data_IF_986032247579
#
_entry.id   IF_986032247579
#
_cell.length_a   1.000
_cell.length_b   1.000
_cell.length_c   1.000
_cell.angle_alpha   90.00
_cell.angle_beta   90.00
_cell.angle_gamma   90.00
#
_symmetry.space_group_name_H-M   'P 1'
#
loop_
_entity.id
_entity.type
_entity.pdbx_description
1 polymer ?
#
# COMPACT_ATOMS: atom_id res chain seq x y z
N UNK A 1 -18.86 -10.97 -13.20
CA UNK A 1 -19.73 -9.92 -12.86
C UNK A 1 -18.93 -8.63 -13.91
N UNK A 2 -20.02 -8.74 -15.02
CA UNK A 2 -20.06 -7.80 -16.14
C UNK A 2 -18.96 -6.49 -16.37
N UNK A 3 -17.71 -6.56 -17.20
CA UNK A 3 -18.13 -5.62 -18.64
C UNK A 3 -16.62 -5.65 -18.74
N UNK A 4 -16.33 -6.16 -20.10
CA UNK A 4 -15.73 -5.90 -21.47
C UNK A 4 -16.39 -4.40 -22.14
N UNK A 5 -16.27 -3.75 -21.52
CA UNK A 5 -16.89 -2.39 -22.28
C UNK A 5 -15.51 -1.34 -21.95
N UNK A 6 -15.34 -0.61 -22.62
CA UNK A 6 -14.26 0.36 -22.54
C UNK A 6 -14.82 1.47 -21.34
N UNK A 7 -14.29 1.63 -20.32
CA UNK A 7 -14.68 2.61 -19.83
C UNK A 7 -14.03 3.98 -20.20
N UNK A 8 -14.35 4.86 -21.20
CA UNK A 8 -14.00 6.05 -21.91
C UNK A 8 -13.64 7.12 -20.74
N UNK A 9 -12.60 6.95 -20.06
CA UNK A 9 -11.98 7.93 -18.72
C UNK A 9 -12.12 9.58 -19.67
N UNK A 10 -12.89 9.95 -19.97
CA UNK A 10 -12.95 11.50 -19.91
C UNK A 10 -12.08 12.38 -18.90
N UNK A 11 -10.71 12.93 -19.42
CA UNK A 11 -10.12 13.84 -18.29
C UNK A 11 -10.57 15.43 -18.35
N UNK A 12 -10.48 16.19 -17.22
CA UNK A 12 -10.25 17.44 -17.97
C UNK A 12 -9.65 18.15 -18.36
N UNK A 13 -8.68 17.69 -19.04
CA UNK A 13 -7.58 18.32 -20.31
C UNK A 13 -8.47 17.79 -21.81
N UNK A 14 -9.49 17.43 -21.72
CA UNK A 14 -10.19 16.71 -23.47
C UNK A 14 -9.33 15.25 -23.90
N UNK A 15 -8.30 14.38 -22.90
CA UNK A 15 -8.41 13.74 -23.29
C UNK A 15 -8.76 12.32 -23.16
N UNK A 16 -9.07 11.17 -23.69
CA UNK A 16 -9.97 9.93 -23.39
C UNK A 16 -8.72 9.14 -23.53
N UNK A 17 -9.37 7.99 -22.10
CA UNK A 17 -8.56 7.04 -21.80
C UNK A 17 -9.01 5.30 -22.12
N UNK A 18 -8.53 4.80 -23.52
CA UNK A 18 -9.43 3.24 -23.60
C UNK A 18 -8.05 2.52 -22.96
N UNK A 19 -8.55 1.79 -22.13
CA UNK A 19 -8.37 0.49 -21.35
C UNK A 19 -8.01 -0.23 -22.53
N UNK A 20 -6.31 -0.69 -21.94
CA UNK A 20 -6.16 -2.16 -22.69
C UNK A 20 -6.69 -3.45 -22.27
N UNK A 21 -6.95 -4.32 -22.93
CA UNK A 21 -7.21 -5.72 -22.42
C UNK A 21 -6.19 -6.17 -21.65
N UNK A 22 -7.15 -6.78 -20.18
CA UNK A 22 -6.41 -7.40 -19.28
C UNK A 22 -5.85 -8.96 -19.42
N UNK A 23 -5.13 -8.94 -19.81
CA UNK A 23 -4.09 -10.36 -19.74
C UNK A 23 -3.14 -10.41 -18.50
N UNK A 24 -2.45 -11.63 -18.34
CA UNK A 24 -1.29 -11.68 -17.33
C UNK A 24 -0.18 -11.29 -17.65
N UNK A 25 0.30 -10.35 -16.51
CA UNK A 25 1.42 -9.85 -16.88
C UNK A 25 2.55 -10.06 -15.97
N UNK A 26 3.85 -9.70 -16.07
CA UNK A 26 4.88 -9.22 -15.19
C UNK A 26 5.37 -8.11 -15.28
N UNK A 27 4.59 -6.99 -14.05
CA UNK A 27 4.77 -5.83 -12.97
C UNK A 27 6.50 -5.61 -13.29
N UNK A 28 7.05 -4.34 -12.97
CA UNK A 28 7.99 -4.12 -12.79
C UNK A 28 8.96 -4.26 -11.95
N UNK A 29 10.03 -4.84 -12.02
CA UNK A 29 11.21 -5.43 -11.41
C UNK A 29 11.17 -4.47 -10.07
N UNK A 30 11.90 -4.85 -8.94
CA UNK A 30 11.97 -3.98 -7.76
C UNK A 30 13.08 -4.58 -6.96
N UNK A 31 14.14 -3.56 -6.58
CA UNK A 31 15.15 -3.87 -6.10
C UNK A 31 15.35 -3.39 -4.87
N UNK A 32 15.17 -4.18 -3.39
CA UNK A 32 15.56 -3.93 -2.32
C UNK A 32 16.59 -3.70 -1.70
N UNK A 33 17.32 -2.59 -0.72
CA UNK A 33 18.32 -2.64 0.10
C UNK A 33 18.34 -2.00 1.29
N UNK A 34 18.41 -2.07 2.01
CA UNK A 34 18.12 -1.70 3.67
C UNK A 34 19.38 -1.91 4.71
N UNK A 35 19.09 -1.21 5.85
CA UNK A 35 20.20 -1.59 6.81
C UNK A 35 19.24 -1.46 7.74
N UNK A 36 19.37 -2.25 9.12
CA UNK A 36 18.76 -2.05 10.41
C UNK A 36 20.00 -1.95 11.29
N UNK A 37 19.52 -0.64 12.42
CA UNK A 37 20.48 0.01 13.50
C UNK A 37 19.60 -0.89 14.53
N UNK A 38 20.29 -1.29 15.17
CA UNK A 38 20.08 -2.07 15.93
C UNK A 38 18.81 -3.36 16.03
N UNK A 39 17.86 -3.05 17.40
CA UNK A 39 16.32 -3.99 17.45
C UNK A 39 15.40 -3.22 17.01
N UNK A 40 15.54 -1.82 16.92
CA UNK A 40 14.01 -0.83 16.78
C UNK A 40 14.27 -0.26 15.78
N UNK A 41 15.60 0.28 14.62
CA UNK A 41 15.21 0.68 13.45
C UNK A 41 15.45 0.40 12.50
N UNK A 42 14.98 0.11 11.43
CA UNK A 42 14.88 -0.57 10.04
C UNK A 42 14.80 0.81 8.96
N UNK A 43 15.75 1.13 7.74
CA UNK A 43 15.67 1.35 6.80
C UNK A 43 15.66 1.14 5.76
N UNK A 44 14.62 0.75 4.59
CA UNK A 44 14.85 0.23 3.17
C UNK A 44 14.59 1.47 2.35
N UNK A 45 15.55 1.05 0.97
CA UNK A 45 15.41 1.78 -0.36
C UNK A 45 14.85 0.96 -1.24
N UNK A 46 14.21 1.29 -1.62
CA UNK A 46 13.60 0.34 -3.00
C UNK A 46 13.86 1.21 -4.37
N UNK A 47 14.19 0.40 -5.26
CA UNK A 47 14.41 1.24 -6.29
C UNK A 47 13.53 0.09 -7.60
N UNK A 48 12.56 0.49 -8.49
CA UNK A 48 11.49 -0.24 -9.63
C UNK A 48 12.07 0.64 -10.62
N UNK A 49 12.33 -0.72 -11.38
CA UNK A 49 12.86 -0.47 -12.93
C UNK A 49 12.04 -0.84 -14.31
N UNK A 50 11.70 0.12 -15.09
CA UNK A 50 10.82 -0.42 -15.92
C UNK A 50 10.64 -1.01 -16.69
N UNK A 51 10.64 -2.12 -16.12
CA UNK A 51 10.55 -3.19 -17.12
C UNK A 51 8.92 -4.38 -16.96
N UNK A 52 7.93 -3.60 -16.37
CA UNK A 52 6.80 -4.12 -17.17
C UNK A 52 6.36 -3.54 -18.35
N UNK A 53 4.86 -4.21 -19.22
CA UNK A 53 4.69 -3.79 -20.34
C UNK A 53 4.22 -2.29 -20.23
N UNK A 54 3.84 -1.88 -21.48
CA UNK A 54 3.04 -0.67 -21.46
C UNK A 54 1.66 -0.72 -21.04
N UNK A 55 1.20 0.14 -20.13
CA UNK A 55 -0.41 0.33 -19.57
C UNK A 55 -0.41 -0.47 -18.22
N UNK A 56 0.84 -1.06 -17.92
CA UNK A 56 0.32 -1.75 -16.86
C UNK A 56 2.11 -1.67 -15.65
N UNK A 57 2.84 -1.03 -16.72
CA UNK A 57 3.97 -0.61 -15.86
C UNK A 57 4.44 0.46 -15.52
N UNK A 58 5.17 1.13 -14.94
CA UNK A 58 5.33 2.43 -14.84
C UNK A 58 6.04 3.07 -15.58
N UNK A 59 6.79 2.68 -16.56
CA UNK A 59 7.76 3.15 -17.86
C UNK A 59 9.25 4.31 -17.48
N UNK A 60 8.78 4.40 -16.24
CA UNK A 60 10.09 5.27 -15.61
C UNK A 60 10.61 4.43 -14.45
N UNK A 61 11.93 4.76 -14.23
CA UNK A 61 12.72 4.47 -12.86
C UNK A 61 11.83 5.28 -11.36
N UNK A 62 11.63 4.65 -10.64
CA UNK A 62 11.58 5.39 -9.43
C UNK A 62 11.60 4.69 -8.29
N UNK A 63 12.26 5.46 -7.23
CA UNK A 63 12.90 5.47 -6.02
C UNK A 63 11.68 5.42 -4.66
N UNK A 64 12.13 4.62 -3.35
CA UNK A 64 11.44 5.00 -2.43
C UNK A 64 12.49 4.75 -1.29
N UNK A 65 11.94 5.13 -0.15
CA UNK A 65 12.83 4.47 0.95
C UNK A 65 11.54 4.58 2.49
N UNK A 66 11.80 3.22 3.06
CA UNK A 66 10.89 3.83 4.07
C UNK A 66 11.74 3.33 5.47
N UNK A 67 11.73 4.34 6.55
CA UNK A 67 12.10 3.67 8.45
C UNK A 67 10.75 3.43 8.63
N UNK A 68 11.33 2.30 9.00
CA UNK A 68 10.77 1.85 10.28
C UNK A 68 11.30 1.49 11.89
N UNK A 69 10.30 2.24 13.16
CA UNK A 69 10.95 2.20 13.95
C UNK A 69 9.67 0.94 15.03
N UNK A 70 10.32 0.45 15.78
CA UNK A 70 9.90 -0.72 16.12
C UNK A 70 10.09 -0.87 17.78
N UNK A 71 8.96 -0.70 18.57
CA UNK A 71 9.22 -0.56 19.83
C UNK A 71 8.38 -1.60 20.66
N UNK A 72 9.02 -2.04 22.07
CA UNK A 72 8.21 -3.20 22.94
C UNK A 72 7.99 -2.52 23.76
N UNK A 73 6.82 -1.67 24.41
CA UNK A 73 6.21 -0.93 25.34
C UNK A 73 6.51 -1.87 26.50
N UNK A 74 5.98 -3.00 26.47
CA UNK A 74 6.08 -3.99 27.62
C UNK A 74 5.65 -5.51 27.35
N UNK A 75 5.57 -6.79 27.80
CA UNK A 75 5.29 -8.30 27.83
C UNK A 75 4.30 -8.05 27.04
N UNK A 76 3.41 -7.23 26.22
CA UNK A 76 2.38 -7.28 26.13
C UNK A 76 1.64 -6.54 24.42
N UNK A 77 2.19 -5.12 24.68
CA UNK A 77 2.16 -4.55 24.30
C UNK A 77 3.63 -3.97 23.26
N UNK A 78 3.69 -3.92 21.73
CA UNK A 78 4.45 -3.72 20.63
C UNK A 78 3.56 -2.84 19.69
N UNK A 79 4.53 -2.01 19.01
CA UNK A 79 4.00 -1.04 18.37
C UNK A 79 5.11 -1.11 17.02
N UNK A 80 4.96 -0.50 16.11
CA UNK A 80 5.46 -0.38 15.12
C UNK A 80 5.32 0.92 13.97
N UNK A 81 6.15 1.74 13.53
CA UNK A 81 6.11 3.05 13.15
C UNK A 81 6.63 3.26 11.29
N UNK A 82 5.81 3.43 10.74
CA UNK A 82 6.66 3.69 9.93
C UNK A 82 6.52 5.08 8.63
N UNK A 83 7.94 5.91 8.16
CA UNK A 83 7.55 6.90 7.15
C UNK A 83 8.42 6.30 6.16
N UNK A 84 7.53 6.93 5.36
CA UNK A 84 8.16 6.59 3.59
C UNK A 84 8.08 7.37 2.82
N UNK A 85 8.80 8.08 1.72
CA UNK A 85 9.12 9.00 1.13
C UNK A 85 9.41 8.27 -0.60
N UNK A 86 8.66 8.48 -1.69
CA UNK A 86 8.95 8.00 -2.78
C UNK A 86 8.97 9.29 -3.95
N UNK A 87 9.97 8.66 -4.71
CA UNK A 87 10.04 9.56 -6.29
C UNK A 87 9.70 8.62 -7.22
N UNK A 88 8.90 9.01 -8.51
CA UNK A 88 8.26 8.92 -9.57
C UNK A 88 8.02 9.71 -10.79
N UNK A 89 8.95 9.88 -11.20
CA UNK A 89 8.95 11.23 -12.91
C UNK A 89 7.39 10.42 -13.39
N UNK A 90 7.11 11.71 -14.03
CA UNK A 90 5.69 11.73 -14.72
C UNK A 90 5.86 11.19 -16.05
N UNK A 91 4.91 10.44 -16.51
CA UNK A 91 5.18 10.00 -18.02
C UNK A 91 3.99 10.07 -18.42
N UNK A 92 3.75 9.88 -20.11
CA UNK A 92 2.82 9.04 -20.40
C UNK A 92 1.43 10.30 -20.50
N UNK A 93 0.25 9.80 -20.89
CA UNK A 93 -0.57 10.96 -21.38
C UNK A 93 -1.26 11.84 -20.51
N UNK A 94 -0.63 11.08 -18.88
CA UNK A 94 -1.54 11.62 -17.45
C UNK A 94 -0.59 12.30 -16.77
N UNK A 95 0.81 12.88 -17.29
CA UNK A 95 1.85 13.08 -16.71
C UNK A 95 1.47 14.71 -16.02
N UNK A 96 0.37 15.24 -16.94
CA UNK A 96 -0.03 16.44 -16.24
C UNK A 96 -0.77 16.57 -14.56
N UNK A 97 -1.48 15.43 -14.41
CA UNK A 97 -2.02 14.73 -13.24
C UNK A 97 -0.97 14.35 -12.55
N UNK A 98 -0.03 13.61 -12.55
CA UNK A 98 0.66 12.90 -12.17
C UNK A 98 1.68 13.46 -11.23
N UNK A 99 1.22 13.36 -9.63
CA UNK A 99 2.70 13.58 -8.82
C UNK A 99 3.49 12.55 -9.43
N UNK A 100 4.86 13.45 -8.87
CA UNK A 100 6.33 12.90 -8.31
C UNK A 100 6.65 12.19 -7.27
N UNK A 101 6.14 12.77 -6.28
CA UNK A 101 6.65 12.53 -4.89
C UNK A 101 5.88 12.06 -3.91
N UNK A 102 5.76 11.02 -3.21
CA UNK A 102 4.85 10.47 -2.80
C UNK A 102 5.20 10.28 -1.40
N UNK A 103 4.32 10.74 -0.40
CA UNK A 103 4.94 10.47 1.61
C UNK A 103 3.45 9.25 2.45
N UNK A 104 4.50 8.21 2.62
CA UNK A 104 3.80 7.37 3.49
C UNK A 104 3.89 7.62 4.59
N UNK A 105 2.46 6.53 5.47
CA UNK A 105 2.98 6.46 7.10
C UNK A 105 2.48 5.33 7.04
N UNK A 106 3.05 4.69 8.23
CA UNK A 106 1.96 3.37 9.17
C UNK A 106 2.30 3.67 10.69
N UNK A 107 0.99 3.39 11.48
CA UNK A 107 1.45 2.90 12.54
C UNK A 107 0.41 1.61 12.98
N UNK A 108 1.28 0.56 14.09
CA UNK A 108 1.05 -0.08 14.16
C UNK A 108 1.03 -0.54 15.73
N UNK A 109 0.10 -1.32 16.04
CA UNK A 109 -0.55 -1.61 17.61
C UNK A 109 -0.58 -3.10 17.71
N UNK A 110 0.30 -3.53 18.75
CA UNK A 110 -0.26 -5.10 18.99
C UNK A 110 -0.59 -5.62 20.03
N UNK A 111 -1.72 -5.98 20.56
CA UNK A 111 -2.09 -6.05 22.13
C UNK A 111 -1.82 -7.52 22.42
N UNK A 112 -0.85 -8.24 23.26
CA UNK A 112 -1.52 -9.72 23.68
C UNK A 112 -1.83 -9.40 24.84
N UNK A 113 -3.42 -10.53 24.40
CA UNK A 113 -4.44 -10.65 25.18
C UNK A 113 -4.50 -11.78 26.33
N UNK A 114 -3.83 -12.90 25.93
CA UNK A 114 -3.51 -14.12 26.15
C UNK A 114 -2.85 -15.12 25.36
N UNK A 115 -1.44 -15.55 26.49
CA UNK A 115 -0.56 -16.24 26.16
C UNK A 115 0.21 -15.54 25.05
N UNK A 116 0.17 -16.35 23.90
CA UNK A 116 0.32 -16.17 22.76
C UNK A 116 -0.37 -15.05 21.61
N UNK A 117 -1.71 -15.02 21.63
CA UNK A 117 -2.56 -14.66 21.32
C UNK A 117 -2.64 -13.16 21.35
N UNK A 118 -2.99 -12.24 20.14
CA UNK A 118 -2.70 -10.92 20.01
C UNK A 118 -3.89 -10.54 19.28
N UNK A 119 -4.72 -9.29 19.33
CA UNK A 119 -4.97 -8.13 18.65
C UNK A 119 -4.34 -7.53 18.11
N UNK A 120 -4.46 -7.12 16.86
CA UNK A 120 -3.82 -5.88 16.08
C UNK A 120 -4.71 -4.56 15.37
N UNK A 121 -3.73 -3.89 15.50
CA UNK A 121 -4.78 -2.82 14.02
C UNK A 121 -3.66 -2.08 13.69
N UNK A 122 -3.11 -1.79 12.53
CA UNK A 122 -2.53 -1.03 12.00
C UNK A 122 -2.98 0.14 10.76
N UNK A 123 -2.70 1.39 11.00
CA UNK A 123 -3.39 2.37 10.05
C UNK A 123 -2.31 2.70 8.90
N UNK A 124 -2.63 2.43 7.58
CA UNK A 124 -1.72 3.11 6.81
C UNK A 124 -2.14 4.21 6.25
N UNK A 125 -1.31 5.35 5.53
CA UNK A 125 -1.60 6.30 5.23
C UNK A 125 -0.80 6.91 3.99
N UNK A 126 -1.32 6.81 2.91
CA UNK A 126 -0.48 7.71 1.52
C UNK A 126 -1.03 8.68 0.92
N UNK A 127 -0.23 9.60 0.48
CA UNK A 127 -0.80 10.83 -0.20
C UNK A 127 -1.18 10.60 -1.41
N UNK A 128 -1.99 11.36 -2.16
CA UNK A 128 -2.73 11.28 -3.49
C UNK A 128 -1.69 11.23 -4.36
N UNK A 129 -2.02 9.96 -5.73
CA UNK A 129 -1.42 9.37 -6.69
C UNK A 129 -0.71 10.46 -8.04
N UNK A 130 -2.08 11.36 -8.04
CA UNK A 130 -2.48 12.04 -8.72
C UNK A 130 -3.07 13.40 -8.05
N UNK A 131 -3.79 14.57 -8.92
CA UNK A 131 -4.38 15.72 -8.49
C UNK A 131 -4.69 16.48 -10.08
N UNK A 132 -5.63 17.34 -9.68
CA UNK A 132 -7.00 17.77 -10.78
C UNK A 132 -7.32 16.91 -12.34
N UNK A 133 -7.25 15.63 -11.70
CA UNK A 133 -8.23 14.46 -12.33
C UNK A 133 -9.70 15.38 -12.38
N UNK A 134 -9.85 15.74 -11.44
CA UNK A 134 -11.86 16.03 -11.22
C UNK A 134 -12.59 14.33 -11.13
N UNK A 135 -11.30 13.17 -10.41
CA UNK A 135 -12.04 11.97 -10.22
C UNK A 135 -11.07 11.89 -8.36
N UNK A 136 -12.55 12.10 -7.70
CA UNK A 136 -12.31 12.02 -6.19
C UNK A 136 -11.27 10.80 -5.81
N UNK A 137 -11.56 9.71 -6.48
CA UNK A 137 -10.86 8.79 -6.29
C UNK A 137 -8.96 8.63 -6.33
N UNK A 138 -9.15 9.38 -7.15
CA UNK A 138 -7.30 9.41 -7.55
C UNK A 138 -7.14 10.25 -7.29
N UNK A 139 -7.52 12.16 -7.28
CA UNK A 139 -6.94 13.14 -6.45
C UNK A 139 -6.50 13.29 -4.97
N UNK A 140 -7.26 11.90 -4.54
CA UNK A 140 -7.10 12.06 -2.72
C UNK A 140 -6.36 11.29 -2.12
N UNK A 141 -5.96 11.33 -1.10
CA UNK A 141 -4.99 10.73 0.14
C UNK A 141 -5.47 9.57 0.12
N UNK A 142 -5.00 8.24 0.26
CA UNK A 142 -5.80 7.13 0.83
C UNK A 142 -5.38 7.04 2.44
N UNK A 143 -6.36 6.42 3.51
CA UNK A 143 -6.30 6.06 4.93
C UNK A 143 -6.78 4.32 4.57
N UNK A 144 -6.12 3.85 5.06
CA UNK A 144 -6.63 2.59 5.56
C UNK A 144 -6.15 1.98 6.69
N UNK A 145 -7.55 1.45 7.47
CA UNK A 145 -6.99 0.82 8.58
C UNK A 145 -7.64 -1.11 8.61
N UNK A 146 -6.49 -1.57 8.43
CA UNK A 146 -6.24 -2.91 9.20
C UNK A 146 -6.15 -3.40 10.82
N UNK A 147 -6.66 -4.47 10.66
CA UNK A 147 -7.23 -4.95 12.18
C UNK A 147 -7.56 -6.11 12.06
N UNK A 148 -7.62 -6.83 13.31
CA UNK A 148 -8.20 -8.28 13.69
C UNK A 148 -7.06 -9.22 14.90
N UNK A 149 -6.93 -10.12 14.50
CA UNK A 149 -5.96 -11.32 15.40
C UNK A 149 -5.41 -11.99 15.13
N UNK A 150 -4.21 -12.07 15.93
CA UNK A 150 -2.95 -13.73 15.38
C UNK A 150 -3.16 -14.46 16.60
N UNK A 151 -3.24 -15.55 16.48
CA UNK A 151 -3.86 -16.75 17.28
C UNK A 151 -2.66 -17.63 16.63
N UNK A 152 -1.45 -18.20 18.08
CA UNK A 152 -0.58 -19.39 17.85
C UNK A 152 -1.02 -20.30 18.79
N UNK A 153 -0.96 -21.39 18.46
CA UNK A 153 -1.44 -22.68 19.07
C UNK A 153 0.05 -22.94 19.58
N UNK A 154 0.27 -23.77 20.79
CA UNK A 154 1.39 -24.18 21.47
C UNK A 154 2.52 -24.56 20.29
N UNK A 155 2.43 -25.64 19.16
CA UNK A 155 3.02 -26.04 18.32
C UNK A 155 2.49 -25.45 17.23
N UNK A 156 3.41 -25.32 15.68
CA UNK A 156 2.60 -24.63 14.79
C UNK A 156 2.22 -23.58 14.01
N UNK A 157 1.58 -22.93 13.01
CA UNK A 157 1.90 -21.93 12.60
C UNK A 157 1.24 -20.62 13.36
N UNK A 158 1.17 -19.59 13.33
CA UNK A 158 0.72 -18.24 13.82
C UNK A 158 -0.40 -18.35 12.74
N UNK A 159 -1.75 -18.21 12.91
CA UNK A 159 -3.01 -17.60 12.04
C UNK A 159 -3.29 -16.37 12.09
N UNK A 160 -3.42 -15.78 11.02
CA UNK A 160 -3.76 -13.87 10.64
C UNK A 160 -5.45 -14.49 10.52
N UNK A 161 -6.25 -13.38 11.18
CA UNK A 161 -7.59 -13.22 10.64
C UNK A 161 -7.39 -11.93 10.86
N UNK A 162 -8.19 -11.08 9.77
CA UNK A 162 -7.77 -9.40 9.61
C UNK A 162 -8.73 -9.28 8.96
N UNK A 163 -9.33 -7.74 9.03
CA UNK A 163 -10.03 -6.97 8.22
C UNK A 163 -9.23 -6.09 8.01
N UNK A 164 -9.54 -5.22 6.32
CA UNK A 164 -9.30 -4.13 6.17
C UNK A 164 -10.16 -3.19 5.63
N UNK A 165 -10.29 -2.03 5.54
CA UNK A 165 -11.04 -0.94 6.05
C UNK A 165 -10.62 0.24 4.86
N UNK A 166 -11.28 0.61 3.94
CA UNK A 166 -10.85 2.02 3.28
C UNK A 166 -11.63 3.05 4.02
N UNK A 167 -10.97 3.83 5.03
CA UNK A 167 -11.22 5.25 5.71
C UNK A 167 -11.39 6.55 4.76
N UNK A 168 -10.53 6.56 3.40
CA UNK A 168 -10.15 7.71 2.35
C UNK A 168 -9.64 7.08 1.22
N UNK A 169 -10.13 7.23 0.44
CA UNK A 169 -11.70 8.43 -0.05
C UNK A 169 -12.77 7.40 -0.43
N UNK A 170 -13.87 8.17 0.87
CA UNK A 170 -14.79 7.45 0.91
C UNK A 170 -15.49 7.45 -0.46
N UNK A 171 -16.01 6.47 -0.77
CA UNK A 171 -16.68 6.06 -1.49
C UNK A 171 -17.82 5.49 -1.46
N UNK A 172 -19.12 5.48 -1.82
CA UNK A 172 -20.49 4.60 -1.83
C UNK A 172 -20.32 3.37 -1.38
N UNK A 173 -19.21 2.45 -1.85
CA UNK A 173 -18.89 1.64 -1.14
C UNK A 173 -18.12 1.40 -0.03
N UNK A 174 -18.70 1.15 0.85
CA UNK A 174 -17.15 0.67 1.98
C UNK A 174 -16.34 -0.70 1.78
N UNK A 175 -14.98 -0.54 1.14
CA UNK A 175 -14.21 -1.44 0.76
C UNK A 175 -13.86 -2.43 1.80
N UNK A 176 -14.45 -3.66 2.27
CA UNK A 176 -14.13 -4.56 3.59
C UNK A 176 -13.15 -5.60 2.56
N UNK A 177 -11.94 -5.74 3.30
CA UNK A 177 -11.41 -7.14 2.82
C UNK A 177 -11.26 -8.06 4.07
N UNK A 178 -11.34 -8.84 3.47
CA UNK A 178 -11.46 -10.06 4.73
C UNK A 178 -10.01 -11.18 4.27
N UNK A 179 -8.95 -11.16 5.09
CA UNK A 179 -7.73 -12.13 4.91
C UNK A 179 -7.28 -13.08 5.70
N UNK A 180 -7.24 -14.51 5.52
CA UNK A 180 -6.93 -15.39 6.47
C UNK A 180 -5.88 -15.88 5.92
N UNK A 181 -4.57 -15.67 6.96
CA UNK A 181 -3.51 -16.68 6.63
C UNK A 181 -2.63 -17.19 7.57
N UNK A 182 -1.54 -17.91 7.06
CA UNK A 182 -1.13 -18.52 8.38
C UNK A 182 1.12 -18.70 8.11
N UNK A 183 1.64 -17.67 8.86
CA UNK A 183 3.15 -18.33 9.27
C UNK A 183 3.59 -18.94 9.93
N UNK A 184 4.93 -19.94 9.95
CA UNK A 184 5.60 -20.51 10.26
C UNK A 184 6.61 -20.07 11.75
#
# INVERSE_FOLDING_TARGET
FLADEPIDLKLPNGDSLDRAPSGGFLGDVRLLGGVRLGRRLQTTVAVTLPTGPEGYGRRVASVASLTTFRAELDHRWRTEWGLGFGYTPSEGPLADFQRNTFVGANAGFRYRFWGKQAAFVNLFYQSAGYRDTGLRAFDKRELTLDYGFLLKARRGPEWFLGMTEDLEPRGPALDLSFRIGARW
#
